data_IF_267491885980
#
_entry.id   IF_267491885980
#
_cell.length_a   1.000
_cell.length_b   1.000
_cell.length_c   1.000
_cell.angle_alpha   90.00
_cell.angle_beta   90.00
_cell.angle_gamma   90.00
#
_symmetry.space_group_name_H-M   'P 1'
#
loop_
_entity.id
_entity.type
_entity.pdbx_description
1 polymer ?
#
# COMPACT_ATOMS: atom_id res chain seq x y z
N UNK A 1 13.74 -1.40 -5.81
CA UNK A 1 14.62 -1.60 -4.99
C UNK A 1 14.05 -1.23 -3.19
N UNK A 2 12.21 -0.98 -3.44
CA UNK A 2 12.09 -1.51 -2.01
C UNK A 2 10.84 -2.46 -1.60
N UNK A 3 11.07 -3.97 -2.51
CA UNK A 3 10.32 -5.11 -2.72
C UNK A 3 10.31 -5.75 -1.35
N UNK A 4 10.98 -5.99 -0.76
CA UNK A 4 11.15 -6.30 0.37
C UNK A 4 10.73 -5.70 1.77
N UNK A 5 10.75 -4.14 1.58
CA UNK A 5 10.55 -3.84 2.69
C UNK A 5 9.30 -3.50 2.88
N UNK A 6 8.65 -3.18 1.58
CA UNK A 6 7.22 -2.69 1.12
C UNK A 6 6.59 -4.21 2.07
N UNK A 7 6.87 -5.05 1.20
CA UNK A 7 6.07 -6.88 1.74
C UNK A 7 6.51 -6.71 3.14
N UNK A 8 6.81 -6.66 3.71
CA UNK A 8 7.32 -6.80 5.37
C UNK A 8 6.38 -5.87 6.13
N UNK A 9 6.39 -4.31 5.53
CA UNK A 9 5.12 -3.73 6.11
C UNK A 9 4.06 -3.93 5.70
N UNK A 10 3.63 -4.45 4.43
CA UNK A 10 2.11 -4.38 4.42
C UNK A 10 1.65 -5.87 5.10
N UNK A 11 2.71 -6.67 5.37
CA UNK A 11 2.50 -8.16 6.33
C UNK A 11 2.20 -7.37 8.01
N UNK A 12 2.91 -6.49 7.80
CA UNK A 12 2.57 -5.90 9.38
C UNK A 12 1.02 -5.63 9.62
N UNK A 13 0.59 -4.63 8.30
CA UNK A 13 -0.46 -4.13 8.41
C UNK A 13 -1.77 -4.88 8.36
N UNK A 14 -1.85 -6.31 7.61
CA UNK A 14 -2.57 -7.31 7.65
C UNK A 14 -2.37 -7.99 8.98
N UNK A 15 -1.47 -8.20 9.71
CA UNK A 15 -1.49 -9.67 10.98
C UNK A 15 -1.17 -8.53 12.16
N UNK A 16 -0.90 -7.38 12.22
CA UNK A 16 -0.84 -7.01 13.99
C UNK A 16 -2.04 -5.86 14.30
N UNK A 17 -2.49 -5.32 13.07
CA UNK A 17 -3.32 -4.14 12.62
C UNK A 17 -2.86 -2.99 13.09
N UNK A 18 -1.51 -2.38 12.92
CA UNK A 18 -0.89 -1.06 13.01
C UNK A 18 -1.96 0.00 13.45
N UNK A 19 -1.55 0.58 14.01
CA UNK A 19 -1.98 2.42 14.03
C UNK A 19 -1.29 3.03 13.08
N UNK A 20 -2.14 3.97 12.64
CA UNK A 20 -1.43 4.96 11.84
C UNK A 20 -0.53 5.51 12.05
N UNK A 21 -0.21 5.87 13.81
CA UNK A 21 1.15 6.27 14.11
C UNK A 21 2.29 5.19 14.19
N UNK A 22 1.89 3.82 14.45
CA UNK A 22 3.09 3.08 14.92
C UNK A 22 3.64 2.93 12.92
N UNK A 23 2.64 2.90 12.05
CA UNK A 23 2.82 2.52 10.70
C UNK A 23 3.93 3.78 10.19
N UNK A 24 3.43 4.79 10.43
CA UNK A 24 4.51 6.12 9.76
C UNK A 24 6.06 5.74 10.25
N UNK A 25 5.81 5.16 12.02
CA UNK A 25 7.50 5.54 12.46
C UNK A 25 8.10 4.22 11.62
N UNK A 26 7.38 3.22 11.53
CA UNK A 26 7.79 1.89 10.47
C UNK A 26 8.09 2.45 9.38
N UNK A 27 7.20 3.10 8.38
CA UNK A 27 7.69 4.26 7.08
C UNK A 27 9.03 4.46 6.92
N UNK A 28 9.02 5.62 7.85
CA UNK A 28 9.85 6.84 8.02
C UNK A 28 11.75 6.59 8.34
N UNK A 29 11.70 4.78 9.22
CA UNK A 29 13.01 4.11 9.80
C UNK A 29 13.03 3.37 8.18
N UNK A 30 12.05 2.82 7.36
CA UNK A 30 12.71 1.82 6.69
C UNK A 30 12.19 2.14 5.24
N UNK A 31 12.05 3.58 4.42
CA UNK A 31 11.75 3.69 3.35
C UNK A 31 11.98 5.26 3.37
N UNK A 32 12.77 5.16 2.73
CA UNK A 32 13.52 7.16 1.92
C UNK A 32 12.34 7.24 0.73
N UNK A 33 11.30 8.65 1.22
CA UNK A 33 10.59 8.90 0.51
C UNK A 33 11.43 9.80 -1.02
N UNK A 34 12.15 10.16 -0.92
CA UNK A 34 13.05 10.56 -2.02
C UNK A 34 13.31 9.74 -2.60
N UNK A 35 13.97 8.32 -2.82
CA UNK A 35 14.58 7.18 -3.58
C UNK A 35 13.03 6.71 -4.35
N UNK A 36 12.34 6.60 -3.33
CA UNK A 36 10.47 6.41 -3.40
C UNK A 36 9.70 7.31 -5.10
N UNK A 37 10.45 8.34 -4.63
CA UNK A 37 9.62 9.45 -5.25
C UNK A 37 10.43 9.80 -6.90
N UNK A 38 12.00 8.89 -6.87
CA UNK A 38 12.85 8.99 -8.24
C UNK A 38 12.51 7.65 -8.90
N UNK A 39 11.85 6.78 -7.97
CA UNK A 39 11.38 5.48 -8.54
C UNK A 39 11.09 5.45 -9.84
N UNK A 40 10.87 4.77 -11.10
CA UNK A 40 9.99 4.12 -11.89
C UNK A 40 9.12 3.24 -12.12
N UNK A 41 9.32 2.53 -10.47
CA UNK A 41 8.32 1.39 -10.53
C UNK A 41 6.85 2.23 -9.78
N UNK A 42 6.27 1.98 -10.26
CA UNK A 42 4.78 2.38 -10.12
C UNK A 42 4.07 1.68 -9.10
N UNK A 43 4.40 0.04 -9.01
CA UNK A 43 4.33 -0.79 -8.37
C UNK A 43 4.99 -0.15 -6.56
N UNK A 44 5.97 0.52 -6.49
CA UNK A 44 6.64 0.90 -5.46
C UNK A 44 6.28 1.89 -4.72
N UNK A 45 5.64 3.16 -5.87
CA UNK A 45 5.51 4.28 -5.33
C UNK A 45 4.08 4.31 -5.12
N UNK A 46 3.20 3.38 -5.75
CA UNK A 46 1.67 3.21 -5.14
C UNK A 46 1.80 2.50 -4.03
N UNK A 47 2.13 1.64 -3.61
CA UNK A 47 2.59 0.73 -2.36
C UNK A 47 2.87 1.99 -1.41
N UNK A 48 3.73 2.34 -1.35
CA UNK A 48 4.50 3.17 -0.37
C UNK A 48 3.41 4.57 -0.35
N UNK A 49 2.79 5.27 -0.98
CA UNK A 49 2.14 6.55 -0.55
C UNK A 49 0.36 5.78 -0.61
N UNK A 50 -0.06 4.48 -0.91
CA UNK A 50 -1.10 3.75 -0.18
C UNK A 50 -0.74 3.66 1.64
N UNK A 51 0.22 2.58 1.48
CA UNK A 51 0.28 2.84 3.48
C UNK A 51 0.93 4.56 3.69
N UNK A 52 1.52 5.47 2.78
CA UNK A 52 1.35 6.81 3.81
C UNK A 52 0.25 7.14 3.95
N UNK A 53 -0.81 7.08 3.31
CA UNK A 53 -2.07 7.88 3.19
C UNK A 53 -3.19 6.69 4.17
N UNK A 54 -3.16 5.72 4.45
CA UNK A 54 -3.58 4.85 5.22
C UNK A 54 -2.84 5.04 7.05
N UNK A 55 -1.84 5.44 6.61
CA UNK A 55 -1.04 5.71 7.90
C UNK A 55 -1.69 7.33 8.47
N UNK A 56 -1.72 7.77 7.65
CA UNK A 56 -2.30 9.68 7.85
C UNK A 56 -3.71 9.67 7.88
N UNK A 57 -4.41 8.62 7.86
CA UNK A 57 -5.64 8.24 7.49
C UNK A 57 -6.70 8.98 6.56
N UNK A 58 -5.85 9.20 5.51
CA UNK A 58 -6.34 10.01 4.23
C UNK A 58 -7.25 9.09 3.33
N UNK A 59 -7.00 7.49 3.21
CA UNK A 59 -7.27 6.26 2.35
C UNK A 59 -7.47 5.24 3.33
N UNK A 60 -8.51 4.34 3.29
CA UNK A 60 -9.03 3.50 4.11
C UNK A 60 -8.45 1.79 2.89
N UNK A 61 -7.88 1.46 3.29
CA UNK A 61 -7.57 0.05 2.07
C UNK A 61 -8.23 -1.41 2.61
N UNK A 62 -8.71 -1.66 2.58
CA UNK A 62 -9.45 -3.70 2.70
C UNK A 62 -7.65 -4.73 2.87
N UNK A 63 -8.28 -5.71 3.21
CA UNK A 63 -7.40 -6.81 3.47
C UNK A 63 -7.09 -6.86 1.51
N UNK A 64 -8.35 -7.13 0.68
CA UNK A 64 -7.95 -7.48 -0.24
C UNK A 64 -6.58 -6.29 -1.14
N UNK A 65 -6.89 -5.39 -1.43
CA UNK A 65 -6.44 -4.23 -1.95
C UNK A 65 -4.92 -4.48 -1.03
N UNK A 66 -4.11 -4.78 0.43
CA UNK A 66 -2.93 -5.35 0.76
C UNK A 66 -2.49 -6.36 0.50
N UNK A 67 -3.51 -7.37 0.07
CA UNK A 67 -3.14 -8.67 -0.52
C UNK A 67 -2.80 -8.54 -2.12
N UNK A 68 -3.41 -7.69 -2.58
CA UNK A 68 -3.29 -7.21 -4.18
C UNK A 68 -1.55 -6.64 -4.11
N UNK A 69 -1.04 -6.06 -3.90
CA UNK A 69 0.17 -5.13 -3.58
C UNK A 69 1.39 -6.16 -3.88
N UNK A 70 0.46 -7.29 -2.10
CA UNK A 70 2.20 -8.27 -2.01
C UNK A 70 1.94 -9.21 -2.79
N UNK A 71 0.88 -9.68 -3.61
CA UNK A 71 1.31 -10.65 -4.78
C UNK A 71 1.70 -9.92 -5.42
N UNK A 72 1.72 -8.77 -5.79
CA UNK A 72 2.38 -8.09 -7.34
C UNK A 72 3.90 -7.67 -6.31
N UNK A 73 4.17 -7.30 -5.62
CA UNK A 73 5.36 -7.20 -4.79
C UNK A 73 6.26 -8.62 -5.17
N UNK A 74 5.29 -9.61 -4.69
CA UNK A 74 6.21 -10.90 -4.85
C UNK A 74 6.33 -11.76 -6.50
N UNK A 75 5.74 -11.08 -7.32
CA UNK A 75 5.85 -11.30 -8.71
C UNK A 75 4.78 -12.36 -9.08
N UNK A 76 3.58 -12.81 -8.15
CA UNK A 76 2.86 -13.81 -8.22
C UNK A 76 2.22 -12.76 -9.64
N UNK A 77 1.63 -11.63 -9.52
CA UNK A 77 0.53 -10.85 -10.16
C UNK A 77 1.71 -9.50 -10.78
N UNK A 78 1.07 -9.38 -12.19
CA UNK A 78 1.56 -7.71 -12.77
C UNK A 78 0.44 -6.77 -12.25
N UNK A 79 1.20 -5.73 -11.47
CA UNK A 79 0.94 -4.27 -10.92
C UNK A 79 -0.07 -3.92 -12.51
N UNK A 80 -1.06 -3.45 -12.20
CA UNK A 80 -1.92 -2.71 -12.56
C UNK A 80 -3.03 -1.53 -11.97
N UNK A 81 -2.89 -0.57 -12.03
CA UNK A 81 -3.72 0.62 -11.40
C UNK A 81 -4.78 0.47 -11.33
N UNK A 82 -5.20 0.26 -12.75
CA UNK A 82 -6.63 0.05 -13.09
C UNK A 82 -7.44 -1.23 -12.13
N UNK A 83 -6.83 -1.77 -12.03
CA UNK A 83 -7.12 -3.06 -11.47
C UNK A 83 -7.58 -2.72 -10.07
N UNK A 84 -6.00 -2.05 -9.45
CA UNK A 84 -6.54 -1.57 -8.11
C UNK A 84 -7.50 -0.69 -7.82
N UNK A 85 -7.98 0.11 -8.67
CA UNK A 85 -9.00 1.01 -8.99
C UNK A 85 -10.52 0.84 -8.92
N UNK A 86 -10.09 -0.46 -9.58
CA UNK A 86 -11.73 -1.09 -9.21
C UNK A 86 -12.07 -1.97 -8.40
N UNK A 87 -10.99 -2.62 -7.60
CA UNK A 87 -11.06 -3.21 -6.10
C UNK A 87 -11.66 -1.59 -5.26
N UNK A 88 -11.03 -0.63 -5.28
CA UNK A 88 -11.49 0.45 -4.49
C UNK A 88 -12.80 1.08 -4.74
N UNK A 89 -13.41 1.18 -5.88
CA UNK A 89 -14.26 1.39 -6.28
C UNK A 89 -15.72 0.15 -5.98
N UNK A 90 -15.52 -0.81 -6.18
CA UNK A 90 -15.95 -1.83 -5.56
C UNK A 90 -16.48 -2.19 -3.89
N UNK A 91 -15.34 -1.54 -3.39
CA UNK A 91 -15.34 -1.55 -2.33
C UNK A 91 -15.85 -0.13 -1.62
N UNK A 92 -16.71 0.81 -2.20
CA UNK A 92 -17.30 1.22 -2.08
C UNK A 92 -18.76 1.39 -2.38
N UNK A 93 -19.48 0.27 -1.57
CA UNK A 93 -21.13 0.04 -1.80
C UNK A 93 -21.36 0.47 -0.50
N UNK A 94 -22.20 1.88 -0.86
CA UNK A 94 -22.95 2.52 -0.18
C UNK A 94 -23.28 4.25 -0.12
N UNK A 95 -23.01 4.68 -1.28
CA UNK A 95 -23.24 6.27 -1.04
C UNK A 95 -23.80 6.66 -2.70
N UNK A 96 -24.51 6.19 -3.06
CA UNK A 96 -25.58 7.33 -4.07
C UNK A 96 -25.92 8.41 -3.31
N UNK A 97 -25.56 9.61 -3.85
CA UNK A 97 -26.67 10.39 -3.26
C UNK A 97 -26.23 10.95 -5.41
#
# INVERSE_FOLDING_TARGET
>A
MFHEELKQIIRSVLQQGLSGQSLMEVLTANVDPTEICASDDMLVTDSYFSLLHYATGEEILKDAEWKYFLDCLNGNRVYSLDEKLQMTDKNSIGGSV
#
